data_IF_437583646638
#
_entry.id   IF_437583646638
#
_cell.length_a   1.000
_cell.length_b   1.000
_cell.length_c   1.000
_cell.angle_alpha   90.00
_cell.angle_beta   90.00
_cell.angle_gamma   90.00
#
_symmetry.space_group_name_H-M   'P 1'
#
loop_
_entity.id
_entity.type
_entity.pdbx_description
1 polymer ?
#
# COMPACT_ATOMS: atom_id res chain seq x y z
N UNK A 1 8.80 6.51 0.91
CA UNK A 1 8.13 5.38 -0.03
C UNK A 1 6.98 4.27 0.80
N UNK A 2 5.68 4.80 0.78
CA UNK A 2 4.70 4.05 0.90
C UNK A 2 4.15 3.27 -0.37
N UNK A 3 2.90 2.31 0.43
CA UNK A 3 2.29 1.31 -0.45
C UNK A 3 0.70 1.72 0.23
N UNK A 4 -0.28 2.70 -1.12
CA UNK A 4 -0.83 3.50 -0.11
C UNK A 4 -1.16 4.01 0.89
N UNK A 5 -0.62 5.35 1.02
CA UNK A 5 -0.26 5.55 2.32
C UNK A 5 -1.36 6.79 3.14
N UNK A 6 -2.70 6.55 2.21
CA UNK A 6 -3.59 7.18 3.15
C UNK A 6 -3.99 6.83 4.63
N UNK A 7 -4.19 5.20 5.08
CA UNK A 7 -4.46 5.36 6.04
C UNK A 7 -3.31 5.50 7.09
N UNK A 8 -1.81 5.69 6.72
CA UNK A 8 -0.87 5.33 7.51
C UNK A 8 -0.43 6.92 7.81
N UNK A 9 -1.29 7.99 6.92
CA UNK A 9 -0.95 9.47 6.43
C UNK A 9 -2.04 9.75 7.85
N UNK A 10 -3.43 8.97 7.74
CA UNK A 10 -4.50 9.63 8.79
C UNK A 10 -4.23 9.39 9.83
N UNK A 11 -3.30 8.38 10.20
CA UNK A 11 -2.97 8.05 11.90
C UNK A 11 -1.49 8.77 12.36
N UNK A 12 -0.62 9.11 11.52
CA UNK A 12 0.32 9.71 11.73
C UNK A 12 -0.30 11.26 12.02
N UNK A 13 -0.94 11.44 11.11
CA UNK A 13 -1.43 13.19 11.38
C UNK A 13 -2.35 13.45 12.43
N UNK A 14 -3.73 12.58 12.61
CA UNK A 14 -4.75 12.77 13.62
C UNK A 14 -4.70 11.97 14.89
N UNK A 15 -3.57 10.84 14.96
CA UNK A 15 -3.72 10.72 16.25
C UNK A 15 -1.53 11.24 17.20
N UNK A 16 -1.35 11.39 16.12
CA UNK A 16 0.16 11.46 16.71
C UNK A 16 0.89 13.48 15.90
N UNK A 17 0.03 13.72 15.58
CA UNK A 17 0.25 14.99 14.93
C UNK A 17 1.54 15.25 13.88
N UNK A 18 1.49 14.43 13.54
CA UNK A 18 3.23 13.57 12.70
C UNK A 18 2.73 14.02 11.05
N UNK A 19 3.03 15.11 10.48
CA UNK A 19 2.98 15.60 8.75
C UNK A 19 3.86 14.91 8.06
N UNK A 20 3.45 13.91 7.54
CA UNK A 20 4.63 13.18 6.10
C UNK A 20 4.32 14.28 4.88
N UNK A 21 5.47 13.71 4.64
CA UNK A 21 6.31 14.98 3.49
C UNK A 21 6.98 14.03 2.40
N UNK A 22 7.23 14.50 1.19
CA UNK A 22 7.87 14.10 0.54
C UNK A 22 7.52 11.88 0.08
N UNK A 23 6.28 11.80 0.46
CA UNK A 23 6.01 10.55 -0.01
C UNK A 23 6.33 10.52 -1.35
N UNK A 24 6.29 8.85 -1.95
CA UNK A 24 6.32 8.16 -2.81
C UNK A 24 5.25 7.07 -2.71
N UNK A 25 4.27 6.97 -3.38
CA UNK A 25 3.33 6.02 -2.92
C UNK A 25 3.47 4.62 -3.97
N UNK A 26 4.10 3.67 -3.84
CA UNK A 26 4.17 2.53 -4.63
C UNK A 26 2.48 1.86 -5.70
N UNK A 27 1.17 1.90 -5.05
CA UNK A 27 0.29 1.93 -5.74
C UNK A 27 -0.33 3.00 -6.76
N UNK A 28 0.35 3.73 -6.66
CA UNK A 28 0.18 5.05 -7.88
C UNK A 28 1.76 5.12 -9.15
N UNK A 29 2.50 4.38 -8.47
CA UNK A 29 3.14 3.53 -9.15
C UNK A 29 2.49 2.65 -10.14
N UNK A 30 1.86 1.71 -9.63
CA UNK A 30 0.91 1.26 -10.51
C UNK A 30 0.43 1.03 -11.51
N UNK A 31 -0.46 2.47 -10.69
CA UNK A 31 -1.66 3.00 -12.01
C UNK A 31 -0.90 3.84 -13.03
N UNK A 32 0.21 4.35 -12.62
CA UNK A 32 1.02 5.10 -13.52
C UNK A 32 1.72 3.99 -14.89
N UNK A 33 2.31 2.78 -14.32
CA UNK A 33 2.36 1.78 -14.96
C UNK A 33 1.33 1.06 -16.10
N UNK A 34 0.43 1.29 -15.29
CA UNK A 34 -0.65 0.41 -16.01
C UNK A 34 -1.71 1.57 -17.06
N UNK A 35 -1.90 2.42 -16.75
CA UNK A 35 -1.60 3.74 -17.75
C UNK A 35 -0.68 4.12 -18.66
N UNK A 36 0.46 3.98 -18.53
CA UNK A 36 1.50 4.53 -19.94
C UNK A 36 1.20 2.86 -20.90
N UNK A 37 0.55 1.49 -20.14
CA UNK A 37 0.82 0.72 -20.83
C UNK A 37 -0.67 0.54 -21.96
N UNK A 38 -1.72 1.84 -21.30
CA UNK A 38 -2.86 1.50 -21.76
C UNK A 38 -3.67 0.24 -21.86
N UNK A 39 -3.51 0.18 -20.35
CA UNK A 39 -3.98 -1.14 -19.41
C UNK A 39 -5.09 -0.52 -18.75
N UNK A 40 -6.62 -0.91 -18.50
CA UNK A 40 -7.39 -0.49 -17.78
C UNK A 40 -6.97 -0.52 -16.19
N UNK A 41 -7.39 0.89 -15.95
CA UNK A 41 -7.63 1.05 -14.72
C UNK A 41 -8.16 1.48 -13.58
N UNK A 42 -9.31 1.25 -13.82
CA UNK A 42 -10.54 1.21 -12.91
C UNK A 42 -10.18 1.36 -11.38
N UNK A 43 -9.78 0.17 -11.19
CA UNK A 43 -9.25 -0.12 -9.46
C UNK A 43 -7.74 -0.58 -9.38
N UNK A 44 -7.72 0.19 -8.23
CA UNK A 44 -6.23 -0.07 -7.23
C UNK A 44 -6.03 -1.57 -7.29
N UNK A 45 -4.79 -1.76 -7.40
CA UNK A 45 -4.32 -2.89 -7.02
C UNK A 45 -3.78 -2.85 -5.49
N UNK A 46 -3.80 -4.49 -4.68
CA UNK A 46 -3.25 -4.46 -3.74
C UNK A 46 -1.95 -4.69 -3.30
N UNK A 47 -1.45 -4.79 -2.26
CA UNK A 47 0.31 -4.85 -2.56
C UNK A 47 0.61 -5.90 -2.40
N UNK A 48 -0.12 -7.23 -1.88
CA UNK A 48 0.26 -8.87 -2.51
C UNK A 48 0.69 -9.05 -3.73
N UNK A 49 -0.89 -8.43 -4.47
CA UNK A 49 -1.26 -8.54 -5.76
C UNK A 49 0.35 -8.18 -6.54
N UNK A 50 0.53 -6.82 -6.22
CA UNK A 50 1.58 -6.24 -6.95
C UNK A 50 3.19 -7.07 -7.04
N UNK A 51 3.44 -7.40 -5.46
CA UNK A 51 4.32 -8.00 -5.41
C UNK A 51 4.41 -9.45 -6.31
N UNK A 52 3.20 -10.39 -6.21
CA UNK A 52 2.89 -11.50 -6.85
C UNK A 52 3.07 -11.24 -8.25
N UNK A 53 3.01 -9.81 -8.87
CA UNK A 53 2.77 -9.79 -10.73
C UNK A 53 4.17 -8.90 -10.50
N UNK A 54 4.78 -8.10 -10.47
CA UNK A 54 6.00 -7.54 -10.59
C UNK A 54 7.14 -8.22 -10.14
N UNK A 55 7.55 -9.02 -8.93
CA UNK A 55 8.21 -9.24 -8.13
C UNK A 55 8.63 -11.24 -8.17
N UNK A 56 7.18 -11.52 -8.12
CA UNK A 56 6.94 -13.08 -8.46
C UNK A 56 7.85 -13.26 -7.01
N UNK A 57 7.57 -13.40 -5.73
CA UNK A 57 8.50 -13.59 -4.65
C UNK A 57 7.89 -15.12 -4.19
N UNK A 58 8.95 -15.55 -3.56
CA UNK A 58 9.27 -16.79 -3.24
C UNK A 58 8.07 -17.92 -2.31
N UNK A 59 7.75 -19.14 -2.29
CA UNK A 59 6.48 -19.67 -1.35
C UNK A 59 6.69 -19.24 0.24
N UNK A 60 7.38 -19.18 0.25
CA UNK A 60 7.72 -18.78 2.15
C UNK A 60 6.93 -17.74 2.14
N UNK A 61 7.27 -16.70 1.05
CA UNK A 61 6.55 -15.24 1.22
C UNK A 61 4.74 -15.30 1.21
N UNK A 62 5.03 -16.15 0.50
CA UNK A 62 2.93 -16.74 0.39
C UNK A 62 2.51 -17.09 1.88
N UNK A 63 3.62 -18.49 2.04
CA UNK A 63 3.32 -18.90 3.28
C UNK A 63 3.20 -18.01 4.66
N UNK A 64 4.21 -17.05 4.89
CA UNK A 64 4.17 -16.38 6.16
C UNK A 64 2.98 -15.02 5.88
N UNK A 65 2.55 -14.80 4.54
CA UNK A 65 1.78 -13.22 4.19
C UNK A 65 -0.09 -14.59 4.90
N UNK A 66 0.14 -16.10 4.43
CA UNK A 66 -0.98 -16.51 4.70
C UNK A 66 -1.44 -16.50 6.32
N UNK A 67 -0.58 -16.99 6.29
CA UNK A 67 -0.43 -17.06 8.15
C UNK A 67 -0.69 -15.80 8.98
N UNK A 68 0.03 -14.65 8.64
CA UNK A 68 -0.47 -13.44 9.38
C UNK A 68 -1.60 -13.64 8.84
N UNK A 69 -2.19 -13.27 8.03
CA UNK A 69 -3.70 -13.09 7.48
C UNK A 69 -4.48 -13.37 8.13
N UNK A 70 -4.39 -14.78 8.43
CA UNK A 70 -5.47 -15.66 9.17
C UNK A 70 -5.51 -15.16 11.22
N UNK A 71 -4.56 -15.01 11.28
CA UNK A 71 -4.65 -14.48 12.80
C UNK A 71 -5.24 -12.91 12.88
N UNK A 72 -5.07 -11.97 12.04
CA UNK A 72 -6.05 -10.36 12.47
C UNK A 72 -7.70 -10.47 11.28
N UNK A 73 -7.30 -11.15 10.00
CA UNK A 73 -8.77 -11.05 9.03
C UNK A 73 -9.81 -11.80 10.11
N UNK A 74 -10.84 -10.89 10.30
CA UNK A 74 -12.51 -11.33 10.70
C UNK A 74 -12.88 -12.34 9.87
N UNK A 75 -12.57 -12.07 8.84
CA UNK A 75 -13.39 -13.47 7.88
C UNK A 75 -12.69 -14.96 7.95
N UNK A 76 -11.30 -14.88 8.25
CA UNK A 76 -10.81 -16.05 8.66
C UNK A 76 -10.74 -16.76 10.36
N UNK A 77 -11.43 -15.96 11.28
CA UNK A 77 -11.51 -16.31 12.15
C UNK A 77 -10.75 -15.35 13.40
N UNK A 78 -10.16 -14.57 12.80
CA UNK A 78 -9.17 -13.62 13.46
C UNK A 78 -9.44 -12.47 13.94
N UNK A 79 -8.71 -11.50 14.42
CA UNK A 79 -9.15 -10.17 15.09
C UNK A 79 -7.88 -9.09 15.43
N UNK A 80 -8.42 -7.77 14.74
CA UNK A 80 -7.15 -6.76 14.54
C UNK A 80 -6.92 -6.69 16.04
N UNK A 81 -7.18 -6.78 17.54
CA UNK A 81 -7.13 -6.68 18.49
C UNK A 81 -5.18 -7.73 18.60
N UNK A 82 -4.66 -8.29 17.65
CA UNK A 82 -3.61 -9.41 17.43
C UNK A 82 -2.86 -8.10 17.54
N UNK A 83 -2.92 -6.85 16.78
CA UNK A 83 -1.77 -6.51 16.83
C UNK A 83 -1.34 -5.28 17.83
N UNK A 84 -2.68 -5.05 19.18
CA UNK A 84 -2.31 -4.69 20.49
C UNK A 84 -1.87 -5.29 21.42
N UNK A 85 -1.89 -6.83 20.92
CA UNK A 85 -0.53 -7.20 22.14
C UNK A 85 0.59 -7.08 22.31
N UNK A 86 0.77 -7.27 23.62
CA UNK A 86 2.85 -7.37 23.98
C UNK A 86 2.71 -8.93 24.60
N UNK A 87 4.08 -9.15 24.85
CA UNK A 87 5.02 -9.15 23.48
C UNK A 87 3.96 -9.66 22.29
N UNK A 88 4.59 -8.61 20.79
CA UNK A 88 3.82 -8.81 19.76
C UNK A 88 4.08 -10.44 19.21
N UNK A 89 2.93 -11.30 18.80
CA UNK A 89 2.74 -12.34 18.21
C UNK A 89 4.35 -12.84 17.27
N UNK A 90 4.94 -13.68 17.19
CA UNK A 90 6.14 -13.48 16.13
C UNK A 90 5.62 -13.53 14.74
N UNK A 91 4.57 -14.42 14.35
CA UNK A 91 3.70 -14.43 12.96
C UNK A 91 3.05 -13.39 12.88
N UNK A 92 2.96 -12.26 13.48
CA UNK A 92 1.68 -10.96 12.91
C UNK A 92 3.78 -9.85 12.55
N UNK A 93 4.83 -10.21 13.54
CA UNK A 93 5.87 -9.31 13.81
C UNK A 93 6.43 -9.91 12.24
N UNK A 94 6.39 -11.01 11.67
CA UNK A 94 7.36 -11.69 10.54
C UNK A 94 6.20 -11.27 9.42
N UNK A 95 4.78 -10.96 9.49
CA UNK A 95 4.17 -10.74 8.20
C UNK A 95 4.24 -9.08 8.10
N UNK A 96 4.06 -8.64 9.14
CA UNK A 96 4.54 -6.68 9.17
C UNK A 96 6.02 -6.34 8.29
N UNK A 97 6.87 -7.38 8.74
CA UNK A 97 8.53 -6.70 7.95
C UNK A 97 8.24 -7.80 7.00
N UNK A 98 7.21 -8.38 6.12
CA UNK A 98 7.52 -9.17 4.95
C UNK A 98 6.51 -7.75 4.56
N UNK A 99 5.79 -7.03 4.60
CA UNK A 99 5.37 -6.24 4.15
C UNK A 99 6.39 -4.92 3.19
N UNK A 100 7.02 -4.87 4.06
CA UNK A 100 8.21 -3.68 3.92
C UNK A 100 9.78 -4.53 3.01
N UNK A 101 9.65 -5.71 3.05
CA UNK A 101 10.71 -6.33 2.85
C UNK A 101 11.27 -6.65 1.32
N UNK A 102 9.82 -6.39 0.11
CA UNK A 102 10.14 -6.18 -1.13
C UNK A 102 9.88 -5.45 -1.87
N UNK A 103 9.12 -3.74 -0.69
CA UNK A 103 9.14 -2.80 -1.45
C UNK A 103 10.32 -1.98 -2.33
N UNK A 104 11.24 -1.87 -2.36
CA UNK A 104 12.70 -1.77 -3.16
C UNK A 104 12.98 -2.72 -4.06
N UNK A 105 12.54 -3.85 -4.33
CA UNK A 105 12.08 -4.52 -5.50
C UNK A 105 10.85 -4.33 -6.24
N UNK A 106 9.89 -4.03 -5.76
CA UNK A 106 8.33 -3.74 -6.00
C UNK A 106 9.14 -2.47 -7.02
N UNK A 107 9.29 -1.10 -6.49
CA UNK A 107 9.11 0.07 -7.07
C UNK A 107 10.28 -0.88 -7.89
N UNK A 108 11.57 -0.68 -8.27
CA UNK A 108 12.05 -0.98 -9.14
C UNK A 108 12.09 -2.18 -10.13
N UNK A 109 10.96 -3.01 -10.37
CA UNK A 109 9.97 -3.36 -11.23
C UNK A 109 8.87 -2.96 -11.72
N UNK A 110 8.37 -1.75 -11.42
CA UNK A 110 7.66 -1.33 -11.42
C UNK A 110 7.69 -0.22 -12.51
N UNK A 111 8.57 0.78 -11.95
CA UNK A 111 9.43 1.34 -12.69
C UNK A 111 9.82 1.41 -14.02
N UNK A 112 11.12 0.34 -14.08
CA UNK A 112 11.17 0.14 -15.66
C UNK A 112 9.97 -0.46 -16.53
N UNK A 113 9.08 -0.42 -16.12
CA UNK A 113 7.67 -0.84 -16.92
C UNK A 113 6.74 0.55 -17.08
N UNK A 114 7.53 1.50 -16.70
CA UNK A 114 6.40 2.78 -16.84
C UNK A 114 6.67 3.06 -18.30
N UNK A 115 6.31 3.42 -19.15
CA UNK A 115 6.73 4.08 -20.31
C UNK A 115 6.46 5.59 -20.44
N UNK A 116 6.56 6.39 -20.88
CA UNK A 116 6.61 7.79 -21.17
C UNK A 116 7.17 8.57 -19.99
N UNK A 117 7.28 9.94 -20.36
CA UNK A 117 7.99 11.28 -19.49
C UNK A 117 6.72 11.71 -18.43
N UNK A 118 7.12 11.95 -17.39
CA UNK A 118 6.65 12.97 -16.23
C UNK A 118 5.55 12.33 -15.47
N UNK A 119 5.28 10.86 -15.33
CA UNK A 119 4.73 9.98 -14.18
C UNK A 119 5.60 10.26 -12.78
N UNK A 120 6.75 9.95 -12.87
CA UNK A 120 7.38 10.40 -11.72
C UNK A 120 6.84 11.88 -11.04
N UNK A 121 6.81 12.89 -11.68
CA UNK A 121 6.30 14.14 -11.06
C UNK A 121 4.76 14.20 -10.65
N UNK A 122 3.89 13.31 -11.56
CA UNK A 122 2.55 12.49 -11.07
C UNK A 122 2.34 12.07 -10.02
N UNK A 123 3.00 11.10 -10.02
CA UNK A 123 3.25 10.29 -8.83
C UNK A 123 3.59 10.93 -7.62
N UNK A 124 4.55 11.91 -7.58
CA UNK A 124 4.67 12.69 -6.74
C UNK A 124 3.04 13.31 -6.22
N UNK A 125 2.59 14.29 -7.33
CA UNK A 125 1.71 15.23 -6.99
C UNK A 125 0.10 14.50 -6.16
N UNK A 126 0.24 13.37 -6.99
CA UNK A 126 -0.78 12.25 -5.92
C UNK A 126 -0.38 11.42 -4.84
N UNK A 127 0.38 11.55 -4.77
CA UNK A 127 0.76 11.34 -3.16
C UNK A 127 0.69 12.03 -2.02
N UNK A 128 0.87 13.22 -2.54
CA UNK A 128 0.82 14.78 -1.66
C UNK A 128 -0.51 14.96 -1.91
N UNK A 129 -1.40 14.57 -2.79
CA UNK A 129 -2.69 14.59 -2.78
C UNK A 129 -3.36 13.68 -1.74
N UNK A 130 -2.97 12.55 -1.60
CA UNK A 130 -3.43 11.03 -0.87
C UNK A 130 -2.95 11.60 0.65
N UNK A 131 -1.76 12.18 0.78
CA UNK A 131 -1.22 12.65 2.57
C UNK A 131 -2.23 13.87 2.77
N UNK A 132 -2.60 15.17 1.96
CA UNK A 132 -3.76 15.75 2.60
C UNK A 132 -5.31 15.45 2.29
N UNK A 133 -5.81 15.08 1.77
CA UNK A 133 -6.85 13.95 1.50
C UNK A 133 -7.26 12.97 2.83
N UNK A 134 -6.05 12.76 3.45
CA UNK A 134 -6.07 11.92 4.64
C UNK A 134 -5.84 12.62 6.18
N UNK A 135 -5.48 13.71 6.15
CA UNK A 135 -5.63 15.04 7.17
C UNK A 135 -7.17 15.31 7.70
N UNK A 136 -8.41 15.62 6.70
CA UNK A 136 -9.32 16.27 6.68
C UNK A 136 -10.03 15.38 7.59
N UNK A 137 -10.14 15.39 8.98
CA UNK A 137 -11.64 15.29 10.19
C UNK A 137 -12.66 14.26 9.86
N UNK A 138 -13.08 14.05 8.16
CA UNK A 138 -14.50 13.72 7.38
C UNK A 138 -13.64 12.50 6.49
N UNK A 139 -12.18 12.41 6.65
CA UNK A 139 -11.40 11.21 5.75
C UNK A 139 -12.28 10.04 5.85
N UNK A 140 -12.86 9.71 5.34
CA UNK A 140 -13.35 7.69 5.53
C UNK A 140 -12.35 7.24 4.93
N UNK A 141 -11.80 6.73 6.05
CA UNK A 141 -10.69 5.72 6.05
C UNK A 141 -11.12 4.33 5.70
N UNK A 142 -12.32 4.18 5.11
CA UNK A 142 -13.16 2.75 4.65
C UNK A 142 -13.72 3.11 3.71
N UNK A 143 -14.10 2.23 2.86
CA UNK A 143 -14.95 1.99 1.81
C UNK A 143 -14.88 1.20 0.44
N UNK A 144 -15.64 1.35 -0.70
CA UNK A 144 -15.60 0.59 -1.68
C UNK A 144 -14.98 2.02 -2.89
N UNK A 145 -15.18 3.19 -2.49
CA UNK A 145 -14.51 4.44 -3.17
C UNK A 145 -13.12 4.65 -3.29
N UNK A 146 -12.77 3.84 -2.16
CA UNK A 146 -11.11 3.95 -2.10
C UNK A 146 -9.95 2.49 -2.69
N UNK A 147 -11.42 1.62 -3.17
CA UNK A 147 -10.61 1.26 -4.56
C UNK A 147 -10.46 1.37 -5.83
N UNK A 148 -11.18 2.44 -6.28
CA UNK A 148 -11.29 3.47 -7.39
C UNK A 148 -10.00 4.18 -7.82
N UNK A 149 -8.99 3.78 -8.71
CA UNK A 149 -8.02 4.06 -8.97
C UNK A 149 -8.31 6.17 -9.26
N UNK A 150 -7.40 6.97 -8.44
CA UNK A 150 -7.49 8.04 -8.58
C UNK A 150 -7.18 8.79 -9.89
N UNK A 151 -7.74 10.17 -10.28
CA UNK A 151 -6.76 10.41 -11.36
C UNK A 151 -5.72 11.17 -10.97
N UNK A 152 -4.58 11.29 -11.46
CA UNK A 152 -3.70 12.25 -11.28
C UNK A 152 -2.52 12.54 -11.92
#
# INVERSE_FOLDING_TARGET
MFFDVRNDADALYNIYEIELANVYDLQLVDIARRRSNNIPTKFVSGLSRCIELYVNPPNAWKEVKAAGNRLFSPEKGGSYTIFEQRPLDPRILAYCAQDVALMFQLEAAMERMVVGKNWEKRVLIGSANRVAESKSSIYPGQGRHRAIAPVF
#
